data_IF_078772843546
#
_entry.id   IF_078772843546
#
_cell.length_a   1.000
_cell.length_b   1.000
_cell.length_c   1.000
_cell.angle_alpha   90.00
_cell.angle_beta   90.00
_cell.angle_gamma   90.00
#
_symmetry.space_group_name_H-M   'P 1'
#
loop_
_entity.id
_entity.type
_entity.pdbx_description
1 polymer ?
#
# COMPACT_ATOMS: atom_id res chain seq x y z
N UNK A 1 18.91 -47.57 3.84
CA UNK A 1 19.95 -46.90 3.29
C UNK A 1 19.99 -45.89 2.24
N UNK A 2 19.49 -46.47 0.97
CA UNK A 2 19.07 -45.22 -0.42
C UNK A 2 18.49 -44.23 -0.44
N UNK A 3 17.28 -44.86 0.70
CA UNK A 3 16.44 -43.51 0.94
C UNK A 3 16.84 -42.03 1.80
N UNK A 4 17.80 -42.56 2.66
CA UNK A 4 18.43 -41.67 3.33
C UNK A 4 19.70 -40.59 3.07
N UNK A 5 20.38 -41.56 1.86
CA UNK A 5 21.21 -40.34 1.06
C UNK A 5 20.44 -39.82 0.00
N UNK A 6 19.43 -39.83 -0.76
CA UNK A 6 18.65 -39.15 -1.28
C UNK A 6 18.07 -37.75 -0.51
N UNK A 7 17.65 -38.29 0.77
CA UNK A 7 17.39 -36.92 1.29
C UNK A 7 18.47 -35.87 1.96
N UNK A 8 19.42 -36.39 2.17
CA UNK A 8 20.79 -35.33 2.37
C UNK A 8 21.19 -34.86 1.25
N UNK A 9 20.81 -35.35 -0.16
CA UNK A 9 21.60 -35.00 -1.47
C UNK A 9 20.60 -33.86 -1.26
N UNK A 10 19.17 -34.09 -1.28
CA UNK A 10 17.82 -32.29 -1.85
C UNK A 10 18.53 -31.17 -0.74
N UNK A 11 19.17 -31.73 0.79
CA UNK A 11 19.33 -30.91 1.46
C UNK A 11 20.37 -29.85 1.45
N UNK A 12 21.78 -30.72 0.87
CA UNK A 12 23.20 -30.34 0.08
C UNK A 12 22.49 -28.82 -0.87
N UNK A 13 21.95 -29.45 -1.72
CA UNK A 13 21.23 -29.05 -3.28
C UNK A 13 20.73 -27.31 -2.80
N UNK A 14 20.03 -27.48 -1.68
CA UNK A 14 19.18 -26.38 -1.63
C UNK A 14 19.66 -25.43 -0.35
N UNK A 15 20.66 -25.69 0.18
CA UNK A 15 21.38 -24.57 0.57
C UNK A 15 22.55 -23.94 0.06
N UNK A 16 23.31 -25.18 -0.93
CA UNK A 16 24.23 -24.73 -2.41
C UNK A 16 23.37 -23.20 -3.12
N UNK A 17 21.84 -23.67 -3.50
CA UNK A 17 21.21 -22.96 -4.39
C UNK A 17 20.82 -21.05 -3.32
N UNK A 18 20.83 -21.50 -1.88
CA UNK A 18 20.35 -20.29 -1.00
C UNK A 18 21.43 -19.05 -0.57
N UNK A 19 23.13 -20.49 -0.56
CA UNK A 19 23.92 -18.96 -0.76
C UNK A 19 24.62 -18.93 -1.92
N UNK A 20 23.86 -19.37 -3.45
CA UNK A 20 24.16 -18.63 -4.64
C UNK A 20 23.43 -17.55 -4.90
N UNK A 21 22.19 -17.76 -4.54
CA UNK A 21 21.22 -16.32 -4.28
C UNK A 21 21.70 -14.76 -3.81
N UNK A 22 22.11 -15.26 -2.15
CA UNK A 22 22.43 -14.07 -0.87
C UNK A 22 23.80 -13.86 -1.88
N UNK A 23 24.79 -14.32 -2.39
CA UNK A 23 25.85 -13.80 -3.06
C UNK A 23 25.46 -12.70 -4.17
N UNK A 24 24.56 -13.51 -5.18
CA UNK A 24 24.01 -12.83 -6.74
C UNK A 24 22.83 -11.19 -5.98
N UNK A 25 22.77 -11.16 -4.85
CA UNK A 25 21.95 -10.09 -4.45
C UNK A 25 22.55 -9.09 -3.65
N UNK A 26 24.06 -9.62 -2.94
CA UNK A 26 25.11 -8.78 -2.91
C UNK A 26 25.92 -8.24 -4.05
N UNK A 27 26.08 -8.61 -4.94
CA UNK A 27 27.12 -7.92 -6.03
C UNK A 27 26.13 -7.22 -6.70
N UNK A 28 24.66 -7.22 -6.80
CA UNK A 28 24.05 -6.74 -7.56
C UNK A 28 24.04 -5.01 -6.40
N UNK A 29 23.87 -5.35 -5.37
CA UNK A 29 24.05 -3.95 -4.32
C UNK A 29 25.32 -3.54 -4.22
N UNK A 30 26.36 -4.20 -4.77
CA UNK A 30 27.70 -2.97 -5.09
C UNK A 30 27.58 -2.54 -6.47
N UNK A 31 27.11 -3.06 -7.53
CA UNK A 31 27.16 -2.53 -8.86
C UNK A 31 26.21 -1.20 -8.80
N UNK A 32 25.18 -1.16 -7.60
CA UNK A 32 24.14 0.18 -7.47
C UNK A 32 25.10 1.21 -6.98
N UNK A 33 25.87 0.71 -6.17
CA UNK A 33 26.91 1.45 -5.63
C UNK A 33 28.24 2.23 -6.53
N UNK A 34 28.26 1.41 -7.33
CA UNK A 34 29.65 1.58 -8.07
C UNK A 34 29.03 2.61 -9.04
N UNK A 35 27.85 2.86 -9.68
CA UNK A 35 27.51 3.58 -10.36
C UNK A 35 26.99 4.78 -9.83
N UNK A 36 26.22 4.77 -8.74
CA UNK A 36 26.13 6.50 -8.18
C UNK A 36 27.72 7.23 -7.68
N UNK A 37 28.94 6.43 -7.68
CA UNK A 37 30.32 7.13 -7.01
C UNK A 37 30.90 7.21 -8.72
N UNK A 38 30.50 6.43 -9.25
CA UNK A 38 31.31 6.95 -11.15
C UNK A 38 30.12 7.99 -11.67
N UNK A 39 29.41 8.42 -11.22
CA UNK A 39 28.63 9.33 -11.69
C UNK A 39 29.16 10.52 -11.39
N UNK A 40 28.91 10.48 -9.59
CA UNK A 40 29.67 11.24 -8.89
C UNK A 40 30.97 12.34 -9.16
N UNK A 41 31.97 10.83 -9.77
CA UNK A 41 33.33 11.78 -9.73
C UNK A 41 33.50 12.30 -11.72
N UNK A 42 32.91 11.92 -12.30
CA UNK A 42 32.52 12.79 -13.95
C UNK A 42 31.84 14.01 -13.74
N UNK A 43 31.67 14.52 -12.75
CA UNK A 43 30.90 16.12 -12.83
C UNK A 43 31.90 16.78 -12.27
N UNK A 44 33.14 16.47 -11.32
CA UNK A 44 33.77 16.86 -11.14
C UNK A 44 35.23 17.26 -11.66
N UNK A 45 35.54 16.52 -12.99
CA UNK A 45 36.69 16.17 -13.15
C UNK A 45 36.62 18.08 -14.92
N UNK A 46 35.27 18.09 -15.44
CA UNK A 46 34.74 18.63 -16.57
C UNK A 46 34.42 20.58 -16.22
N UNK A 47 34.93 20.60 -14.70
CA UNK A 47 34.51 22.43 -14.60
C UNK A 47 35.49 22.90 -13.73
N UNK A 48 36.81 22.52 -14.55
CA UNK A 48 38.21 23.85 -14.69
C UNK A 48 38.91 23.92 -15.26
N UNK A 49 38.39 24.42 -16.16
CA UNK A 49 39.30 25.34 -17.00
C UNK A 49 38.18 26.80 -17.72
N UNK A 50 39.19 27.78 -17.28
CA UNK A 50 38.99 29.14 -18.12
C UNK A 50 36.88 29.92 -17.62
N UNK A 51 37.35 30.45 -16.54
CA UNK A 51 36.34 31.82 -16.36
C UNK A 51 36.59 32.48 -15.20
N UNK A 52 37.97 33.33 -15.32
CA UNK A 52 38.32 34.43 -14.20
C UNK A 52 37.08 35.81 -14.83
N UNK A 53 36.04 35.78 -14.29
CA UNK A 53 35.14 36.76 -14.44
C UNK A 53 34.23 37.09 -13.04
N UNK A 54 34.63 38.07 -12.01
CA UNK A 54 33.70 38.36 -10.67
C UNK A 54 32.03 38.05 -11.01
N UNK A 55 31.71 37.24 -11.13
CA UNK A 55 30.20 37.52 -10.39
C UNK A 55 29.65 36.33 -9.13
N UNK A 56 29.13 37.73 -8.44
CA UNK A 56 28.17 37.76 -7.03
C UNK A 56 27.93 36.15 -6.98
N UNK A 57 28.72 35.31 -6.19
CA UNK A 57 27.93 34.28 -6.01
C UNK A 57 26.17 34.29 -5.07
N UNK A 58 25.39 34.44 -6.25
CA UNK A 58 23.84 34.35 -5.65
C UNK A 58 23.39 32.70 -5.04
N UNK A 59 23.80 32.77 -3.46
CA UNK A 59 23.29 31.57 -3.05
C UNK A 59 21.80 31.07 -4.06
N UNK A 60 22.10 29.73 -4.41
CA UNK A 60 20.74 29.09 -4.87
C UNK A 60 19.71 28.99 -3.92
N UNK A 61 18.87 29.36 -3.02
CA UNK A 61 18.63 29.20 -2.04
C UNK A 61 17.53 27.95 -2.78
N UNK A 62 17.76 26.54 -2.23
CA UNK A 62 16.97 25.39 -2.51
C UNK A 62 15.97 25.56 -2.43
N UNK A 63 14.49 26.55 -3.44
CA UNK A 63 13.18 26.32 -2.96
C UNK A 63 12.97 25.31 -2.69
N UNK A 64 12.28 25.36 -1.54
CA UNK A 64 11.47 23.85 -0.48
C UNK A 64 10.45 23.84 -1.34
N UNK A 65 9.86 22.46 -2.12
CA UNK A 65 9.01 22.10 -2.38
C UNK A 65 7.69 22.76 -1.98
N UNK A 66 6.80 23.03 -2.57
CA UNK A 66 5.63 23.79 -1.73
C UNK A 66 4.22 22.90 -2.05
N UNK A 67 3.33 23.01 -1.68
CA UNK A 67 1.67 22.06 -1.94
C UNK A 67 0.81 23.19 -2.76
N UNK A 68 0.55 22.96 -4.31
CA UNK A 68 -0.12 23.69 -5.04
C UNK A 68 -1.61 23.85 -4.87
N UNK A 69 -2.43 24.38 -5.09
CA UNK A 69 -3.71 24.27 -5.21
C UNK A 69 -4.71 23.26 -5.41
N UNK A 70 -4.03 22.61 -6.43
CA UNK A 70 -4.33 21.57 -7.32
C UNK A 70 -4.12 20.41 -7.13
N UNK A 71 -3.55 20.60 -5.82
CA UNK A 71 -2.60 19.03 -5.38
C UNK A 71 -3.46 18.03 -4.87
N UNK A 72 -3.69 16.89 -5.05
CA UNK A 72 -4.55 15.82 -4.73
C UNK A 72 -4.04 15.33 -2.79
N UNK A 73 -4.94 15.38 -1.80
CA UNK A 73 -4.36 14.79 -0.48
C UNK A 73 -4.98 13.35 -0.75
N UNK A 74 -3.72 12.30 -0.26
CA UNK A 74 -4.50 11.20 0.04
C UNK A 74 -4.25 10.41 1.68
N UNK A 75 -5.27 10.19 2.06
CA UNK A 75 -5.03 9.99 3.46
C UNK A 75 -5.12 7.87 3.75
N UNK A 76 -3.92 7.29 3.36
CA UNK A 76 -3.62 6.40 3.54
C UNK A 76 -3.49 5.90 4.95
N UNK A 77 -4.68 4.74 5.21
CA UNK A 77 -4.87 4.31 6.72
C UNK A 77 -4.84 2.56 6.74
N UNK A 78 -4.03 2.46 7.34
CA UNK A 78 -3.58 1.20 7.98
C UNK A 78 -3.92 0.59 8.84
N UNK A 79 -5.23 -0.88 8.79
CA UNK A 79 -5.86 -1.10 9.74
C UNK A 79 -5.43 -2.57 10.28
N UNK A 80 -4.12 -2.51 11.44
CA UNK A 80 -3.86 -3.38 11.80
C UNK A 80 -4.60 -4.94 12.38
N UNK A 81 -5.99 -4.54 12.52
CA UNK A 81 -6.44 -6.01 13.10
C UNK A 81 -6.74 -6.88 11.86
N UNK A 82 -6.99 -6.41 10.83
CA UNK A 82 -7.63 -7.14 9.83
C UNK A 82 -6.57 -6.62 8.36
N UNK A 83 -5.15 -5.97 8.77
CA UNK A 83 -4.48 -5.84 7.67
C UNK A 83 -4.63 -5.18 6.32
N UNK A 84 -5.18 -4.14 6.67
CA UNK A 84 -6.18 -4.23 5.41
C UNK A 84 -5.74 -2.08 5.05
N UNK A 85 -5.44 -1.50 3.76
CA UNK A 85 -5.43 -0.45 3.79
C UNK A 85 -6.09 0.16 3.06
N UNK A 86 -6.44 1.33 3.49
CA UNK A 86 -7.43 2.38 2.77
C UNK A 86 -7.13 3.73 2.33
N UNK A 87 -7.53 4.06 1.13
CA UNK A 87 -6.87 5.00 0.52
C UNK A 87 -7.83 6.03 0.44
N UNK A 88 -7.87 7.18 0.87
CA UNK A 88 -9.01 8.31 1.09
C UNK A 88 -8.57 9.04 0.06
N UNK A 89 -8.99 9.29 -0.91
CA UNK A 89 -8.80 10.64 -1.48
C UNK A 89 -9.92 12.41 -1.32
N UNK A 90 -8.88 12.88 -1.08
CA UNK A 90 -9.66 14.08 -0.18
C UNK A 90 -8.62 15.10 -1.06
N UNK A 91 -9.63 16.52 -1.31
CA UNK A 91 -9.46 17.54 -1.52
C UNK A 91 -8.64 18.12 -1.25
N UNK A 92 -7.36 18.84 -1.50
CA UNK A 92 -6.39 19.85 -1.03
C UNK A 92 -7.09 20.72 0.12
N UNK A 93 -6.90 20.68 1.56
CA UNK A 93 -7.64 21.88 2.32
C UNK A 93 -7.04 23.43 2.04
N UNK A 94 -7.41 24.30 1.67
CA UNK A 94 -6.74 25.07 1.35
C UNK A 94 -5.71 25.87 2.52
N UNK A 95 -5.73 25.44 3.54
CA UNK A 95 -4.65 25.24 4.58
C UNK A 95 -3.45 25.21 4.81
N UNK A 96 -3.00 23.84 3.50
CA UNK A 96 -2.19 23.49 3.52
C UNK A 96 -1.51 23.60 2.05
N UNK A 97 -2.37 24.58 0.99
CA UNK A 97 -1.99 24.99 0.11
C UNK A 97 -0.53 26.44 0.73
N UNK A 98 0.78 25.62 -0.40
CA UNK A 98 2.02 26.47 0.09
C UNK A 98 2.87 25.96 1.25
N UNK A 99 2.77 25.09 1.88
CA UNK A 99 3.14 24.60 2.82
C UNK A 99 4.74 23.24 2.05
N UNK A 100 5.45 23.31 2.98
CA UNK A 100 6.48 22.47 2.67
C UNK A 100 5.95 21.20 3.58
N UNK A 101 7.10 20.00 3.41
CA UNK A 101 6.76 18.68 3.81
C UNK A 101 6.85 19.05 5.24
N UNK A 102 7.54 19.61 5.84
CA UNK A 102 8.27 20.03 7.36
C UNK A 102 6.97 20.23 7.90
N UNK A 103 6.63 21.64 7.23
CA UNK A 103 4.92 22.29 8.03
C UNK A 103 3.47 21.76 8.04
N UNK A 104 3.67 20.49 7.04
CA UNK A 104 2.68 19.38 6.82
C UNK A 104 2.85 18.48 7.67
N UNK A 105 3.97 17.98 8.07
CA UNK A 105 4.32 17.26 9.10
C UNK A 105 3.81 17.87 10.57
N UNK A 106 4.53 18.92 11.23
CA UNK A 106 4.18 19.78 12.05
C UNK A 106 2.41 19.79 12.77
N UNK A 107 1.99 20.54 11.55
CA UNK A 107 0.39 20.26 11.27
C UNK A 107 -0.14 18.98 11.39
N UNK A 108 -0.18 18.00 11.27
CA UNK A 108 -0.90 16.55 11.18
C UNK A 108 0.28 15.64 12.03
N UNK A 109 0.53 16.09 13.17
CA UNK A 109 1.26 15.36 13.88
C UNK A 109 0.69 13.38 14.17
N UNK A 110 -0.36 12.98 14.00
CA UNK A 110 -0.81 11.72 14.73
C UNK A 110 -0.36 11.40 12.76
N UNK A 111 0.05 11.54 11.78
CA UNK A 111 0.33 11.03 10.35
C UNK A 111 1.69 11.40 10.11
N UNK A 112 1.91 10.69 9.49
CA UNK A 112 2.86 10.45 8.82
C UNK A 112 3.45 10.65 7.36
N UNK A 113 3.68 12.09 7.15
CA UNK A 113 3.70 11.98 5.85
C UNK A 113 4.67 11.35 4.85
N UNK A 114 4.17 9.92 3.93
CA UNK A 114 5.11 9.22 3.30
C UNK A 114 5.27 9.42 1.82
N UNK A 115 4.38 10.36 1.02
CA UNK A 115 4.92 11.32 -0.28
C UNK A 115 4.88 12.78 0.17
N UNK A 116 5.17 13.05 -0.61
CA UNK A 116 5.28 14.51 -0.49
C UNK A 116 5.74 15.32 -2.45
N UNK A 117 4.71 15.71 -3.10
CA UNK A 117 5.00 16.42 -4.29
C UNK A 117 4.53 17.53 -4.44
N UNK A 118 4.68 18.42 -5.71
CA UNK A 118 3.70 19.88 -5.60
C UNK A 118 2.48 19.76 -5.82
N UNK A 119 2.22 18.24 -6.46
CA UNK A 119 0.61 18.37 -6.60
C UNK A 119 -0.19 16.95 -5.95
N UNK A 120 0.42 16.12 -5.37
CA UNK A 120 0.45 15.24 -4.52
C UNK A 120 0.85 15.35 -3.15
N UNK A 121 -0.10 15.09 -1.85
CA UNK A 121 0.44 14.86 -0.83
C UNK A 121 -0.05 13.37 -0.56
N UNK A 122 0.48 12.16 0.41
CA UNK A 122 0.09 10.92 1.04
C UNK A 122 0.41 11.24 2.34
N UNK A 123 -0.71 11.02 3.21
CA UNK A 123 -0.23 11.17 5.04
C UNK A 123 -0.89 9.46 5.16
N UNK A 124 0.12 9.34 5.95
CA UNK A 124 -0.27 7.42 6.42
C UNK A 124 -0.43 7.72 7.94
N UNK A 125 -1.07 6.70 8.32
CA UNK A 125 -1.62 6.52 9.94
C UNK A 125 -2.01 4.89 10.04
N UNK A 126 -1.81 4.30 11.42
CA UNK A 126 -1.90 3.53 11.63
C UNK A 126 -3.13 3.35 12.54
N UNK A 127 -4.06 2.26 12.78
CA UNK A 127 -5.13 2.42 13.18
C UNK A 127 -5.47 0.47 13.84
N UNK A 128 -5.27 0.96 15.26
CA UNK A 128 -5.86 -0.47 16.18
C UNK A 128 -6.69 -1.25 16.00
N UNK A 129 -7.61 -0.71 15.10
CA UNK A 129 -8.62 -1.50 15.14
C UNK A 129 -9.22 -1.90 13.78
N UNK A 130 -10.11 -2.44 13.39
CA UNK A 130 -10.52 -3.26 12.08
C UNK A 130 -11.04 -2.06 11.36
N UNK A 131 -10.88 -2.51 10.04
CA UNK A 131 -11.34 -1.45 8.85
C UNK A 131 -12.80 -1.06 8.57
N UNK A 132 -13.65 -2.21 9.02
CA UNK A 132 -15.15 -1.73 9.21
C UNK A 132 -15.73 -1.67 7.73
N UNK A 133 -14.90 -1.91 6.57
CA UNK A 133 -15.21 -2.20 5.24
C UNK A 133 -15.50 -4.26 5.25
N UNK A 134 -15.51 -5.00 5.91
CA UNK A 134 -15.72 -6.02 5.87
C UNK A 134 -17.05 -6.66 5.68
N UNK A 135 -17.69 -7.45 4.97
CA UNK A 135 -18.97 -7.70 4.82
C UNK A 135 -19.10 -9.27 4.74
N UNK A 136 -19.94 -10.07 5.66
CA UNK A 136 -20.42 -11.42 5.55
C UNK A 136 -21.64 -11.89 5.07
N UNK A 137 -21.46 -12.41 4.24
CA UNK A 137 -23.27 -13.22 2.98
C UNK A 137 -23.47 -14.58 3.60
N UNK A 138 -24.63 -14.75 3.73
CA UNK A 138 -25.13 -15.66 4.53
C UNK A 138 -26.56 -15.77 4.05
N UNK A 139 -27.42 -17.37 4.03
CA UNK A 139 -28.57 -17.39 3.43
C UNK A 139 -29.87 -17.83 4.68
N UNK A 140 -30.26 -16.62 4.20
CA UNK A 140 -31.49 -16.76 5.87
C UNK A 140 -32.62 -16.45 4.95
N UNK A 141 -33.93 -17.76 5.28
CA UNK A 141 -35.18 -17.89 4.50
C UNK A 141 -34.69 -18.21 2.92
N UNK A 142 -34.03 -18.78 2.40
CA UNK A 142 -33.58 -18.78 1.35
C UNK A 142 -33.05 -17.47 0.73
N UNK A 143 -32.93 -16.57 1.00
CA UNK A 143 -32.81 -14.84 0.17
C UNK A 143 -30.77 -14.97 0.81
N UNK A 144 -30.66 -14.38 0.82
CA UNK A 144 -29.29 -13.66 0.78
C UNK A 144 -29.13 -12.13 1.80
N UNK A 145 -28.55 -12.62 3.00
CA UNK A 145 -28.21 -11.23 4.05
C UNK A 145 -26.96 -10.74 3.95
N UNK A 146 -26.41 -9.88 3.93
CA UNK A 146 -25.35 -8.99 4.20
C UNK A 146 -25.18 -8.53 5.38
N UNK A 147 -24.01 -9.25 6.43
CA UNK A 147 -23.74 -8.50 7.34
C UNK A 147 -22.62 -7.52 7.44
N UNK A 148 -22.16 -7.05 7.98
CA UNK A 148 -21.29 -5.77 7.81
C UNK A 148 -20.77 -5.91 9.35
N UNK A 149 -19.44 -6.31 9.79
CA UNK A 149 -18.94 -5.92 10.90
C UNK A 149 -18.00 -4.77 11.11
N UNK A 150 -18.20 -4.30 12.39
CA UNK A 150 -17.92 -2.64 13.13
C UNK A 150 -16.41 -2.68 13.17
N UNK A 151 -15.97 -1.72 13.60
CA UNK A 151 -14.65 -1.61 14.05
C UNK A 151 -13.83 -2.25 15.09
N UNK A 152 -14.85 -2.61 15.81
CA UNK A 152 -14.62 -4.08 17.01
C UNK A 152 -14.75 -5.37 16.70
N UNK A 153 -15.08 -5.52 15.21
CA UNK A 153 -15.50 -6.41 15.18
C UNK A 153 -16.67 -7.02 14.74
N UNK A 154 -18.07 -6.26 15.49
CA UNK A 154 -19.05 -6.91 16.00
C UNK A 154 -19.92 -7.14 14.76
N UNK A 155 -20.82 -8.24 14.52
CA UNK A 155 -21.35 -8.32 12.73
C UNK A 155 -23.32 -7.43 13.65
N UNK A 156 -23.69 -6.72 12.56
CA UNK A 156 -24.82 -6.51 12.33
C UNK A 156 -25.36 -6.42 10.57
N UNK A 157 -26.52 -6.50 10.46
CA UNK A 157 -27.07 -6.64 9.45
C UNK A 157 -27.02 -5.15 8.53
N UNK A 158 -26.52 -5.26 7.44
CA UNK A 158 -26.12 -4.47 6.58
C UNK A 158 -27.13 -4.08 5.38
N UNK A 159 -27.66 -5.57 4.63
CA UNK A 159 -28.67 -4.89 4.19
C UNK A 159 -29.06 -6.77 3.91
N UNK A 160 -30.65 -6.87 4.02
CA UNK A 160 -31.45 -8.23 3.75
C UNK A 160 -32.04 -7.97 2.25
N UNK A 161 -31.35 -8.94 1.26
CA UNK A 161 -31.38 -8.81 -0.16
C UNK A 161 -32.63 -9.42 -0.91
N UNK A 162 -33.19 -9.50 -1.70
CA UNK A 162 -34.55 -10.10 -2.66
C UNK A 162 -33.58 -11.14 -3.29
N UNK A 163 -32.63 -11.35 -2.92
CA UNK A 163 -31.57 -12.41 -3.90
C UNK A 163 -32.09 -13.88 -3.42
N UNK A 164 -32.83 -14.57 -4.17
CA UNK A 164 -33.12 -16.15 -3.65
C UNK A 164 -31.90 -16.94 -4.11
N UNK A 165 -31.65 -17.35 -2.80
CA UNK A 165 -30.20 -18.59 -2.99
C UNK A 165 -30.50 -19.49 -4.26
N UNK A 166 -31.13 -19.56 -4.60
CA UNK A 166 -31.86 -20.66 -5.63
C UNK A 166 -30.51 -20.33 -7.07
N UNK A 167 -30.70 -18.76 -7.13
CA UNK A 167 -30.05 -18.39 -8.16
C UNK A 167 -28.19 -18.56 -8.02
N UNK A 168 -28.04 -19.06 -6.99
CA UNK A 168 -26.71 -19.25 -7.07
C UNK A 168 -25.95 -20.30 -7.50
N UNK A 169 -24.74 -20.42 -7.64
CA UNK A 169 -24.38 -21.42 -8.45
C UNK A 169 -23.81 -22.87 -7.09
N UNK A 170 -24.06 -23.45 -7.54
CA UNK A 170 -23.39 -24.69 -6.28
C UNK A 170 -22.36 -24.58 -5.27
N UNK A 171 -20.96 -23.73 -6.27
CA UNK A 171 -19.85 -23.18 -5.32
C UNK A 171 -20.03 -22.02 -4.65
N UNK A 172 -20.93 -21.32 -5.07
CA UNK A 172 -21.25 -20.30 -4.07
C UNK A 172 -21.91 -20.56 -3.40
N UNK A 173 -23.35 -21.52 -3.24
CA UNK A 173 -24.39 -21.81 -2.20
C UNK A 173 -23.09 -22.60 -1.01
N UNK A 174 -22.60 -23.02 -1.30
CA UNK A 174 -21.36 -23.97 -0.45
C UNK A 174 -20.84 -23.41 0.42
N UNK A 175 -20.04 -22.31 -0.07
CA UNK A 175 -19.31 -21.21 0.49
C UNK A 175 -20.13 -20.45 1.46
N UNK A 176 -21.08 -19.97 1.23
CA UNK A 176 -22.50 -19.29 1.74
C UNK A 176 -22.92 -20.18 3.24
N UNK A 177 -23.04 -21.52 2.84
CA UNK A 177 -23.68 -21.86 3.79
C UNK A 177 -22.95 -22.61 5.18
N UNK A 178 -21.22 -22.77 4.31
CA UNK A 178 -20.55 -23.00 5.54
C UNK A 178 -19.50 -22.12 6.00
N UNK A 179 -20.25 -20.98 6.52
CA UNK A 179 -20.19 -20.30 7.69
C UNK A 179 -20.21 -18.56 7.52
N UNK A 180 -19.96 -18.65 6.33
CA UNK A 180 -20.55 -17.25 5.51
C UNK A 180 -19.73 -17.05 4.43
N UNK A 181 -20.02 -15.95 3.35
CA UNK A 181 -18.81 -15.79 2.38
C UNK A 181 -18.36 -13.93 2.89
N UNK A 182 -16.95 -14.46 3.42
CA UNK A 182 -16.77 -13.00 3.98
C UNK A 182 -16.18 -12.23 2.66
N UNK A 183 -16.40 -11.10 2.56
CA UNK A 183 -16.19 -9.72 1.22
C UNK A 183 -15.79 -8.90 1.90
N UNK A 184 -14.41 -7.95 1.54
CA UNK A 184 -13.84 -6.86 1.60
C UNK A 184 -13.93 -5.73 0.91
N UNK A 185 -14.63 -4.63 1.18
CA UNK A 185 -14.43 -3.79 0.77
C UNK A 185 -16.16 -3.85 -0.19
N UNK A 186 -16.88 -2.50 -0.09
CA UNK A 186 -17.61 -2.19 -1.03
C UNK A 186 -17.89 -2.48 -2.36
N UNK A 187 -17.01 -2.14 -3.33
CA UNK A 187 -16.59 -2.57 -4.50
C UNK A 187 -17.04 -3.88 -4.83
N UNK A 188 -15.99 -4.74 -4.40
CA UNK A 188 -15.98 -6.18 -4.40
C UNK A 188 -17.46 -6.50 -3.42
N UNK A 189 -18.24 -6.28 -2.85
CA UNK A 189 -19.71 -6.73 -2.17
C UNK A 189 -20.71 -6.29 -3.36
N UNK A 190 -20.10 -5.07 -4.13
CA UNK A 190 -21.22 -4.82 -5.14
C UNK A 190 -20.98 -5.58 -6.45
N UNK A 191 -19.98 -5.30 -6.82
CA UNK A 191 -19.67 -7.01 -7.55
C UNK A 191 -20.17 -8.18 -7.42
N UNK A 192 -19.95 -8.32 -6.32
CA UNK A 192 -20.30 -10.03 -6.09
C UNK A 192 -22.21 -9.59 -5.81
N UNK A 193 -22.88 -8.86 -5.48
CA UNK A 193 -24.02 -8.90 -5.88
C UNK A 193 -24.52 -8.43 -7.12
N UNK A 194 -24.24 -7.88 -7.93
CA UNK A 194 -23.94 -7.79 -9.59
C UNK A 194 -24.18 -8.81 -10.27
N UNK A 195 -23.44 -10.43 -9.53
CA UNK A 195 -23.24 -11.54 -10.04
C UNK A 195 -23.99 -12.30 -9.81
N UNK A 196 -24.80 -12.26 -8.87
CA UNK A 196 -26.07 -13.01 -7.96
C UNK A 196 -27.28 -12.80 -8.77
N UNK A 197 -27.80 -11.55 -9.21
CA UNK A 197 -28.77 -11.06 -9.95
C UNK A 197 -29.21 -11.41 -11.57
#
# INVERSE_FOLDING_TARGET
>A
MKKQYIIAICIIAFFTSLIIMMNIVKENKLQNTKKEAKISEKIEDECTKEYSKETKIEAVVATKEKISANSQLILKKYFKQCDHTINEYVEMPQELVNLTKEEVQNKYTDWKVIGFEPNKVTLYKEFDDMCGEHFKLRVEEGKIVIYQLDKEGNESIYEKTNISSEYLTKTDLISIENGGLDVYGKEELNKLIEDFE
#
